data_IF_953922021364
#
_entry.id   IF_953922021364
#
_cell.length_a   1.000
_cell.length_b   1.000
_cell.length_c   1.000
_cell.angle_alpha   90.00
_cell.angle_beta   90.00
_cell.angle_gamma   90.00
#
_symmetry.space_group_name_H-M   'P 1'
#
loop_
_entity.id
_entity.type
_entity.pdbx_description
1 polymer ?
#
# COMPACT_ATOMS: atom_id res chain seq x y z
N UNK A 1 3.79 10.31 -6.95
CA UNK A 1 4.61 9.94 -6.16
C UNK A 1 4.13 8.65 -5.38
N UNK A 2 5.10 7.80 -4.96
CA UNK A 2 4.81 6.74 -4.01
C UNK A 2 5.62 6.63 -2.85
N UNK A 3 5.88 6.42 -1.94
CA UNK A 3 6.36 5.69 -0.38
C UNK A 3 5.32 4.29 -0.20
N UNK A 4 6.48 3.33 -0.86
CA UNK A 4 6.09 2.01 -0.47
C UNK A 4 6.63 1.51 0.63
N UNK A 5 6.23 0.19 0.97
CA UNK A 5 6.82 -0.72 2.44
C UNK A 5 8.36 -0.89 1.60
N UNK A 6 8.53 -1.38 0.59
CA UNK A 6 9.77 -1.82 0.03
C UNK A 6 10.49 -0.98 -0.73
N UNK A 7 11.89 -1.10 -0.75
CA UNK A 7 12.89 0.33 -1.47
C UNK A 7 12.54 0.60 -2.82
N UNK A 8 12.81 1.25 -3.28
CA UNK A 8 13.47 2.93 -2.39
C UNK A 8 12.99 3.77 -2.02
N UNK A 9 13.06 4.58 -1.33
CA UNK A 9 12.32 5.46 -0.19
C UNK A 9 11.18 5.80 -1.14
N UNK A 10 11.57 6.40 -2.19
CA UNK A 10 10.26 7.28 -2.94
C UNK A 10 10.27 6.39 -4.32
N UNK A 11 9.31 6.42 -4.89
CA UNK A 11 9.51 5.88 -6.87
C UNK A 11 8.40 6.97 -7.10
N UNK A 12 8.51 6.98 -8.93
CA UNK A 12 7.27 7.56 -9.53
C UNK A 12 6.09 6.65 -9.33
N UNK A 13 4.73 7.11 -9.93
CA UNK A 13 3.69 6.59 -9.64
C UNK A 13 3.65 5.22 -10.60
N UNK A 14 3.07 4.06 -10.34
CA UNK A 14 3.55 2.87 -10.62
C UNK A 14 2.95 2.88 -12.33
N UNK A 15 3.63 2.07 -12.63
CA UNK A 15 3.67 1.90 -14.06
C UNK A 15 3.00 0.28 -14.98
N UNK A 16 2.66 -0.42 -15.32
CA UNK A 16 2.12 -1.66 -16.01
C UNK A 16 3.00 -2.58 -15.76
N UNK A 17 4.66 -2.44 -16.15
CA UNK A 17 5.87 -2.93 -15.51
C UNK A 17 6.01 -3.44 -14.38
N UNK A 18 5.91 -2.36 -13.66
CA UNK A 18 6.31 -2.76 -12.28
C UNK A 18 5.56 -3.26 -11.65
N UNK A 19 4.06 -3.09 -11.90
CA UNK A 19 3.05 -3.81 -11.11
C UNK A 19 2.74 -5.52 -11.68
N UNK A 20 3.50 -5.77 -13.21
CA UNK A 20 3.52 -7.35 -13.16
C UNK A 20 4.61 -8.03 -12.80
N UNK A 21 6.14 -7.29 -12.36
CA UNK A 21 7.21 -7.85 -11.80
C UNK A 21 6.67 -8.04 -10.14
N UNK A 22 5.56 -7.07 -9.85
CA UNK A 22 4.99 -7.10 -8.34
C UNK A 22 4.60 -8.49 -8.23
N UNK A 23 3.37 -8.49 -9.44
CA UNK A 23 2.40 -9.65 -9.70
C UNK A 23 3.19 -10.75 -9.60
N UNK A 24 4.08 -11.36 -10.35
CA UNK A 24 5.21 -12.50 -10.93
C UNK A 24 5.71 -12.50 -9.14
N UNK A 25 5.90 -12.06 -8.31
CA UNK A 25 6.63 -12.03 -6.62
C UNK A 25 5.45 -12.92 -6.18
N UNK A 26 4.45 -13.32 -6.59
CA UNK A 26 3.71 -14.03 -5.83
C UNK A 26 2.83 -15.33 -6.56
N UNK A 27 2.40 -16.15 -5.79
CA UNK A 27 2.39 -17.98 -6.15
C UNK A 27 0.85 -17.99 -5.96
N UNK A 28 0.02 -17.80 -6.98
CA UNK A 28 -1.71 -18.10 -6.68
C UNK A 28 -2.38 -16.61 -6.65
N UNK A 29 -3.32 -16.97 -6.20
CA UNK A 29 -4.11 -15.23 -5.69
C UNK A 29 -3.62 -14.98 -5.02
N UNK A 30 -3.72 -13.45 -5.34
CA UNK A 30 -3.46 -12.71 -3.87
C UNK A 30 -5.15 -11.89 -3.65
N UNK A 31 -4.85 -11.69 -2.41
CA UNK A 31 -6.02 -10.96 -1.86
C UNK A 31 -5.86 -9.99 -1.43
N UNK A 32 -7.03 -8.91 -1.36
CA UNK A 32 -7.00 -7.28 -0.29
C UNK A 32 -8.08 -7.00 -0.07
N UNK A 33 -8.40 -6.53 0.80
CA UNK A 33 -9.62 -5.73 1.77
C UNK A 33 -9.36 -4.86 1.86
N UNK A 34 -9.87 -3.15 1.98
CA UNK A 34 -9.82 -2.30 2.26
C UNK A 34 -10.77 -1.77 3.51
N UNK A 35 -10.35 -1.40 4.52
CA UNK A 35 -11.20 -0.51 5.39
C UNK A 35 -10.48 0.63 5.21
N UNK A 36 -11.88 1.74 4.99
CA UNK A 36 -11.39 3.24 4.96
C UNK A 36 -11.73 4.15 6.04
N UNK A 37 -10.95 4.65 6.86
CA UNK A 37 -11.42 5.44 8.08
C UNK A 37 -11.59 6.68 7.58
N UNK A 38 -11.00 7.47 6.70
CA UNK A 38 -11.78 8.67 6.24
C UNK A 38 -11.32 8.84 4.53
N UNK A 39 -12.65 10.21 3.92
CA UNK A 39 -12.53 10.60 2.63
C UNK A 39 -12.94 11.74 2.78
N UNK A 40 -12.11 12.77 1.84
CA UNK A 40 -12.76 14.14 1.83
C UNK A 40 -12.33 14.65 0.60
N UNK A 41 -13.27 15.46 0.38
CA UNK A 41 -13.15 15.87 -1.44
C UNK A 41 -13.16 17.70 -0.68
N UNK A 42 -12.40 18.30 -1.01
CA UNK A 42 -12.09 19.77 -1.26
C UNK A 42 -11.83 20.47 -2.36
N UNK A 43 -12.90 21.26 -3.28
CA UNK A 43 -12.35 21.62 -4.41
C UNK A 43 -11.77 20.41 -5.68
N UNK A 44 -10.59 20.79 -6.13
CA UNK A 44 -10.01 20.07 -6.92
C UNK A 44 -8.97 19.11 -5.82
N UNK A 45 -9.02 18.67 -4.70
CA UNK A 45 -8.36 17.87 -3.69
C UNK A 45 -8.73 17.03 -3.19
N UNK A 46 -8.58 15.93 -3.32
CA UNK A 46 -8.85 14.97 -1.99
C UNK A 46 -8.12 14.79 -1.19
N UNK A 47 -8.38 13.50 -0.14
CA UNK A 47 -7.68 12.81 0.35
C UNK A 47 -8.46 11.63 0.79
N UNK A 48 -7.82 10.33 0.94
CA UNK A 48 -8.11 9.17 1.52
C UNK A 48 -7.42 8.45 2.24
N UNK A 49 -7.83 7.61 3.48
CA UNK A 49 -6.62 7.01 4.20
C UNK A 49 -7.32 5.93 5.03
N UNK A 50 -7.00 4.64 5.54
CA UNK A 50 -7.15 3.10 5.99
C UNK A 50 -6.57 2.27 6.06
N UNK A 51 -7.32 1.58 5.61
CA UNK A 51 -5.94 0.28 6.36
C UNK A 51 -6.40 -0.66 4.70
N UNK A 52 -5.42 -1.42 4.74
CA UNK A 52 -5.59 -2.31 3.28
C UNK A 52 -4.46 -3.76 3.91
N UNK A 53 -5.07 -4.46 3.48
CA UNK A 53 -4.82 -5.90 4.14
C UNK A 53 -4.38 -7.03 2.72
N UNK A 54 -2.98 -7.12 3.05
CA UNK A 54 -2.52 -8.08 1.55
C UNK A 54 -2.09 -9.80 2.27
N UNK A 55 -2.64 -10.37 1.31
CA UNK A 55 -2.77 -11.90 1.46
C UNK A 55 -2.57 -12.67 0.69
N UNK A 56 -1.11 -14.21 0.48
CA UNK A 56 -0.83 -14.67 -0.96
C UNK A 56 0.09 -14.89 -0.45
N UNK A 57 0.78 -16.01 -1.27
CA UNK A 57 2.28 -16.51 -0.96
C UNK A 57 3.21 -15.96 -1.63
N UNK A 58 3.99 -15.62 -1.23
CA UNK A 58 5.20 -14.72 -1.31
C UNK A 58 6.31 -15.78 -1.73
N UNK A 59 6.98 -15.70 -3.12
CA UNK A 59 7.84 -16.72 -4.09
C UNK A 59 8.73 -15.91 -3.17
N UNK A 60 9.36 -15.00 -2.88
CA UNK A 60 10.28 -14.59 -2.08
C UNK A 60 10.56 -15.01 -0.31
N UNK A 61 9.85 -15.10 0.38
CA UNK A 61 9.61 -15.19 1.65
C UNK A 61 9.50 -17.17 1.78
N UNK A 62 8.83 -17.53 0.53
CA UNK A 62 8.67 -19.01 0.38
C UNK A 62 7.41 -19.57 1.23
N UNK A 63 6.97 -18.69 1.62
CA UNK A 63 5.54 -19.00 2.48
C UNK A 63 4.34 -17.78 3.09
N UNK A 64 2.99 -18.03 3.31
CA UNK A 64 1.99 -17.69 3.07
C UNK A 64 2.15 -16.38 4.14
N UNK A 65 1.72 -15.16 3.50
CA UNK A 65 1.62 -13.95 4.30
C UNK A 65 0.05 -13.26 4.12
N UNK A 66 0.15 -12.99 5.31
CA UNK A 66 -1.11 -11.87 5.65
C UNK A 66 -1.29 -11.10 6.48
N UNK A 67 -1.07 -9.91 6.30
CA UNK A 67 -0.73 -8.62 7.25
C UNK A 67 -1.39 -7.12 6.49
N UNK A 68 -1.80 -6.41 7.54
CA UNK A 68 -2.44 -5.30 7.36
C UNK A 68 -1.38 -4.43 7.58
N UNK A 69 -1.68 -2.96 6.37
CA UNK A 69 -0.92 -1.61 6.12
C UNK A 69 -1.58 -0.67 6.79
N UNK A 70 -1.00 0.55 6.76
CA UNK A 70 -1.50 1.63 6.80
C UNK A 70 -1.56 2.22 5.71
N UNK A 71 -2.51 3.10 4.68
CA UNK A 71 -2.53 3.60 3.71
C UNK A 71 -2.86 4.95 3.91
N UNK A 72 -2.45 6.09 2.69
CA UNK A 72 -3.11 7.06 2.59
C UNK A 72 -2.53 7.35 1.03
N UNK A 73 -3.85 8.08 1.04
CA UNK A 73 -3.60 8.55 -0.48
C UNK A 73 -4.63 10.10 -0.83
N UNK A 74 -3.29 10.90 -1.89
CA UNK A 74 -3.81 12.16 -2.46
C UNK A 74 -4.23 12.09 -3.73
N UNK A 75 -5.34 12.43 -3.80
CA UNK A 75 -5.70 12.84 -4.96
C UNK A 75 -6.07 14.49 -5.80
N UNK A 76 -5.72 14.61 -7.02
CA UNK A 76 -5.87 15.89 -7.11
C UNK A 76 -7.13 15.90 -8.72
N UNK A 77 -7.74 16.61 -8.84
CA UNK A 77 -8.20 16.76 -10.06
C UNK A 77 -8.36 17.70 -10.96
N UNK A 78 -7.52 17.02 -12.51
CA UNK A 78 -7.01 17.17 -13.43
C UNK A 78 -7.62 17.37 -14.54
N UNK A 79 -8.54 18.32 -15.45
CA UNK A 79 -9.07 18.31 -16.79
C UNK A 79 -10.49 17.52 -16.35
N UNK A 80 -11.17 17.47 -15.54
CA UNK A 80 -12.34 17.03 -14.67
C UNK A 80 -12.18 15.40 -14.21
N UNK A 81 -11.08 14.82 -14.41
CA UNK A 81 -10.57 13.71 -13.67
C UNK A 81 -10.07 14.09 -12.52
N UNK A 82 -10.39 12.75 -11.54
CA UNK A 82 -9.35 12.41 -10.02
C UNK A 82 -7.97 11.96 -10.88
N UNK A 83 -6.71 12.11 -10.40
CA UNK A 83 -5.55 11.78 -10.46
C UNK A 83 -4.67 11.05 -9.16
N UNK A 84 -4.39 10.31 -8.39
CA UNK A 84 -3.70 9.76 -7.72
C UNK A 84 -2.25 10.32 -7.71
N UNK A 85 -1.93 11.13 -6.76
CA UNK A 85 -0.80 12.49 -6.63
C UNK A 85 0.48 11.96 -5.67
N UNK A 86 -0.19 11.06 -5.09
CA UNK A 86 0.47 10.64 -3.27
C UNK A 86 -0.01 9.31 -3.12
N UNK A 87 0.92 8.32 -2.82
CA UNK A 87 0.40 7.22 -2.11
C UNK A 87 1.73 6.86 -1.43
N UNK A 88 0.97 6.59 0.07
CA UNK A 88 2.28 5.78 1.15
C UNK A 88 1.47 4.97 2.04
N UNK A 89 2.31 4.08 1.40
CA UNK A 89 1.73 2.64 2.89
C UNK A 89 3.33 2.26 3.65
N UNK A 90 2.43 2.33 4.96
CA UNK A 90 3.70 1.62 5.75
C UNK A 90 3.06 0.54 6.69
N UNK A 91 3.17 0.02 7.54
CA UNK A 91 3.74 -1.11 8.63
C UNK A 91 4.39 -0.57 9.55
N UNK A 92 3.79 -0.47 10.98
CA UNK A 92 4.65 -0.15 12.17
C UNK A 92 5.53 -0.87 12.51
N UNK A 93 7.44 -1.07 12.90
CA UNK A 93 7.80 -1.94 13.39
C UNK A 93 8.33 -1.94 14.83
N UNK A 94 7.97 -3.12 15.45
CA UNK A 94 8.52 -3.26 17.12
C UNK A 94 9.56 -2.08 17.88
N UNK A 95 9.75 -1.71 18.48
CA UNK A 95 10.33 -0.58 19.03
C UNK A 95 10.89 -1.41 19.95
N UNK A 96 11.40 -2.68 20.41
CA UNK A 96 11.99 -3.39 21.73
C UNK A 96 13.50 -4.10 21.61
N UNK A 97 14.12 -3.29 20.17
CA UNK A 97 14.90 -3.51 19.81
C UNK A 97 14.74 -4.96 18.63
N UNK A 98 13.61 -5.51 18.65
CA UNK A 98 13.77 -6.21 17.35
C UNK A 98 13.89 -5.82 16.27
N UNK A 99 13.45 -4.83 16.19
CA UNK A 99 13.14 -3.85 14.83
C UNK A 99 12.41 -4.64 13.64
N UNK A 100 11.70 -5.83 14.19
CA UNK A 100 10.84 -6.52 13.47
C UNK A 100 9.35 -5.82 12.93
N UNK A 101 9.37 -5.75 11.45
CA UNK A 101 7.80 -5.40 11.04
C UNK A 101 6.29 -5.95 12.04
N UNK A 102 5.50 -5.32 12.21
CA UNK A 102 4.34 -5.51 13.45
C UNK A 102 2.78 -6.22 12.20
N UNK A 103 3.66 -7.26 11.47
CA UNK A 103 2.08 -8.23 10.78
C UNK A 103 1.53 -8.10 11.47
N UNK A 104 1.43 -8.81 12.39
CA UNK A 104 0.51 -9.35 13.20
C UNK A 104 -0.56 -8.56 14.02
N UNK A 105 -0.46 -7.52 13.58
CA UNK A 105 -1.49 -6.54 14.31
C UNK A 105 -2.36 -6.13 13.34
N UNK A 106 -3.88 -6.15 13.77
CA UNK A 106 -5.52 -5.82 13.24
C UNK A 106 -6.03 -4.86 13.39
N UNK A 107 -6.29 -4.23 12.86
CA UNK A 107 -7.43 -3.07 13.07
C UNK A 107 -8.54 -3.48 14.29
#
# INVERSE_FOLDING_TARGET
MIFDLAPPLRSACANENKTQEWRNGWEGPIESEVHELARRVSGDSAYWYGYSRLRGHSKAAGQDVDFWMRMTMILERVNGRWKMVHEHSSVPFYMDGSMRPAFDLKP
#
